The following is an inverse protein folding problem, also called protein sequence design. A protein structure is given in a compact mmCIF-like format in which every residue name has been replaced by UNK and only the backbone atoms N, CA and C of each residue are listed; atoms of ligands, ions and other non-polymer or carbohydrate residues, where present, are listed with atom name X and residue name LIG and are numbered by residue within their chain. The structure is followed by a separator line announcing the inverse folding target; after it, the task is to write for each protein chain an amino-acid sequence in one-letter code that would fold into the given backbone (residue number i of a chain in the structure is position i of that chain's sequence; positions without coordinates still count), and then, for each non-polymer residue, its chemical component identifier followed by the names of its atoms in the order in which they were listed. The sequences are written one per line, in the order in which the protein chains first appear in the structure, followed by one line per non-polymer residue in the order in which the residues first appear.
data_IF_576653210234
#
_entry.id   IF_576653210234
#
_cell.length_a   1.000
_cell.length_b   1.000
_cell.length_c   1.000
_cell.angle_alpha   90.00
_cell.angle_beta   90.00
_cell.angle_gamma   90.00
#
_symmetry.space_group_name_H-M   'P 1'
#
loop_
_entity.id
_entity.type
_entity.pdbx_description
1 polymer ?
#
# COMPACT_ATOMS: atom_id res chain seq x y z
N UNK A 1 -29.22 -7.97 -4.76
CA UNK A 1 -28.16 -6.95 -3.52
C UNK A 1 -27.81 -8.12 -3.57
N UNK A 2 -26.22 -7.85 -3.50
CA UNK A 2 -25.68 -9.47 -3.11
C UNK A 2 -24.99 -8.88 -2.00
N UNK A 3 -24.94 -9.98 -1.02
CA UNK A 3 -24.21 -10.04 0.63
C UNK A 3 -23.26 -10.75 0.78
N UNK A 4 -22.51 -10.10 1.47
CA UNK A 4 -21.11 -10.95 1.71
C UNK A 4 -21.32 -11.98 2.75
N UNK A 5 -20.96 -13.19 2.61
CA UNK A 5 -21.35 -14.43 2.97
C UNK A 5 -21.15 -15.01 4.50
N UNK A 6 -20.14 -13.97 4.94
CA UNK A 6 -19.26 -14.15 6.48
C UNK A 6 -20.78 -13.10 7.36
N UNK A 7 -21.04 -12.17 6.23
CA UNK A 7 -21.99 -11.30 7.42
C UNK A 7 -23.29 -11.97 7.79
N UNK A 8 -23.66 -12.66 6.54
CA UNK A 8 -25.12 -13.50 6.38
C UNK A 8 -24.65 -14.57 7.58
N UNK A 9 -23.56 -15.75 7.49
CA UNK A 9 -23.83 -16.21 8.90
C UNK A 9 -23.63 -15.88 10.03
N UNK A 10 -22.88 -14.71 10.19
CA UNK A 10 -22.74 -14.01 11.66
C UNK A 10 -24.00 -13.76 12.05
N UNK A 11 -25.13 -12.90 11.17
CA UNK A 11 -26.35 -12.84 11.60
C UNK A 11 -27.11 -14.19 12.24
N UNK A 12 -27.00 -14.85 10.96
CA UNK A 12 -27.87 -16.74 11.24
C UNK A 12 -27.54 -16.98 12.63
N UNK A 13 -25.98 -17.03 12.97
CA UNK A 13 -25.72 -17.94 13.77
C UNK A 13 -26.02 -16.87 15.16
N UNK A 14 -25.85 -15.62 15.35
CA UNK A 14 -25.67 -14.70 16.34
C UNK A 14 -27.20 -14.41 16.77
N UNK A 15 -27.92 -14.05 15.96
CA UNK A 15 -29.15 -13.35 15.85
C UNK A 15 -28.87 -11.97 15.34
N UNK A 16 -27.73 -11.33 15.62
CA UNK A 16 -27.37 -9.83 15.21
C UNK A 16 -27.30 -9.64 14.08
N UNK A 17 -27.76 -8.23 13.67
CA UNK A 17 -27.19 -7.81 12.72
C UNK A 17 -26.30 -6.74 12.55
N UNK A 18 -24.97 -7.70 11.99
CA UNK A 18 -23.38 -6.90 12.19
C UNK A 18 -23.45 -4.63 11.37
N UNK A 19 -25.12 -4.82 10.85
CA UNK A 19 -25.06 -3.09 10.50
C UNK A 19 -23.65 -2.71 9.97
N UNK A 20 -23.35 -1.68 10.19
CA UNK A 20 -21.88 -0.77 10.01
C UNK A 20 -20.67 -1.30 10.41
N UNK A 21 -21.30 -2.06 11.24
CA UNK A 21 -19.68 -2.94 12.00
C UNK A 21 -19.19 -3.94 10.88
N UNK A 22 -17.95 -4.61 11.14
CA UNK A 22 -16.84 -5.23 10.46
C UNK A 22 -17.19 -6.73 11.17
N UNK A 23 -17.80 -7.37 10.38
CA UNK A 23 -17.22 -9.22 10.14
C UNK A 23 -15.82 -9.73 10.06
N UNK A 24 -14.72 -9.78 10.70
CA UNK A 24 -14.14 -10.18 11.17
C UNK A 24 -13.67 -11.35 10.56
N UNK A 25 -12.63 -12.01 10.18
CA UNK A 25 -11.70 -13.39 10.29
C UNK A 25 -10.52 -13.43 10.87
N UNK A 26 -10.72 -14.16 12.37
CA UNK A 26 -9.26 -15.11 13.01
C UNK A 26 -8.48 -15.67 12.41
N UNK A 27 -9.27 -16.55 10.87
CA UNK A 27 -8.83 -17.54 10.14
C UNK A 27 -7.96 -16.78 9.04
N UNK A 28 -8.48 -15.46 8.87
CA UNK A 28 -8.16 -14.72 7.42
C UNK A 28 -8.95 -15.63 5.77
N UNK A 29 -9.65 -16.01 5.98
CA UNK A 29 -9.32 -16.99 4.93
C UNK A 29 -11.04 -16.26 4.35
N UNK A 30 -10.82 -15.74 3.18
CA UNK A 30 -12.19 -14.98 2.77
C UNK A 30 -13.59 -15.36 2.32
N UNK A 31 -13.42 -17.43 2.38
CA UNK A 31 -14.65 -17.99 2.09
C UNK A 31 -14.75 -18.59 3.27
N UNK A 32 -14.27 -18.26 4.33
CA UNK A 32 -14.78 -19.03 5.53
C UNK A 32 -16.00 -18.73 6.20
N UNK A 33 -17.11 -19.25 6.45
CA UNK A 33 -18.35 -18.65 7.48
C UNK A 33 -18.23 -19.37 8.45
N UNK A 34 -17.37 -19.93 8.75
CA UNK A 34 -17.42 -20.65 10.44
C UNK A 34 -17.32 -19.79 11.59
N UNK A 35 -18.93 -19.14 12.35
CA UNK A 35 -18.84 -18.58 13.67
C UNK A 35 -18.05 -18.31 13.86
N UNK A 36 -17.29 -19.42 14.35
CA UNK A 36 -16.19 -19.43 15.65
C UNK A 36 -15.05 -18.42 15.39
N UNK A 37 -14.81 -18.53 13.79
CA UNK A 37 -14.09 -17.55 13.38
C UNK A 37 -14.45 -16.37 13.23
N UNK A 38 -15.64 -15.66 13.47
CA UNK A 38 -16.32 -14.93 13.31
C UNK A 38 -16.43 -13.51 14.66
N UNK A 39 -16.02 -12.36 14.15
CA UNK A 39 -16.10 -11.32 15.27
C UNK A 39 -16.47 -10.22 14.90
N UNK A 40 -17.07 -9.42 15.65
CA UNK A 40 -17.82 -7.97 14.87
C UNK A 40 -16.49 -6.57 15.70
N UNK A 41 -16.08 -6.19 14.97
CA UNK A 41 -15.05 -4.72 15.52
C UNK A 41 -15.24 -3.92 14.39
N UNK A 42 -15.21 -2.48 15.28
CA UNK A 42 -14.91 -1.34 14.21
C UNK A 42 -14.31 -1.60 12.99
N UNK A 43 -14.03 -0.13 12.33
CA UNK A 43 -13.45 0.05 11.39
C UNK A 43 -11.32 0.02 11.61
N UNK A 44 -11.46 0.77 13.04
CA UNK A 44 -10.58 0.90 13.61
C UNK A 44 -9.07 -0.77 14.22
N UNK A 45 -10.99 -1.73 14.16
CA UNK A 45 -10.35 -3.46 14.82
C UNK A 45 -9.87 -3.91 13.50
N UNK A 46 -10.38 -3.47 12.32
CA UNK A 46 -10.36 -4.11 11.08
C UNK A 46 -8.94 -3.43 10.63
N UNK A 47 -8.56 -2.19 10.96
CA UNK A 47 -7.12 -1.72 10.54
C UNK A 47 -6.06 -1.81 11.49
N UNK A 48 -6.65 -2.47 12.34
CA UNK A 48 -5.65 -3.01 13.71
C UNK A 48 -4.87 -4.73 13.22
N UNK A 49 -6.54 -5.30 13.16
CA UNK A 49 -6.25 -7.28 12.77
C UNK A 49 -5.28 -6.85 11.54
N UNK A 50 -5.62 -6.41 10.57
CA UNK A 50 -4.97 -6.20 9.28
C UNK A 50 -3.36 -5.93 9.44
N UNK A 51 -2.74 -4.85 10.57
CA UNK A 51 -1.89 -4.59 10.10
C UNK A 51 -0.71 -5.45 11.36
N UNK A 52 -1.83 -6.25 12.61
CA UNK A 52 -0.73 -7.34 13.40
C UNK A 52 -0.67 -8.83 12.74
N UNK A 53 -1.54 -8.86 12.02
CA UNK A 53 -1.29 -9.85 10.81
C UNK A 53 -0.23 -9.30 9.76
N UNK A 54 -0.23 -8.39 9.69
CA UNK A 54 1.30 -7.87 8.82
C UNK A 54 0.47 -7.63 7.12
N UNK A 55 -0.79 -7.88 6.73
CA UNK A 55 -1.68 -7.97 5.58
C UNK A 55 -1.63 -6.57 4.85
N UNK A 56 -0.57 -5.53 5.59
CA UNK A 56 -0.77 -4.29 4.98
C UNK A 56 -0.16 -3.54 4.02
N UNK A 57 1.15 -4.34 4.41
CA UNK A 57 2.38 -4.62 2.89
C UNK A 57 2.30 -5.41 1.95
N UNK A 58 2.10 -5.40 0.97
CA UNK A 58 1.98 -6.05 -0.61
C UNK A 58 3.25 -6.64 -0.68
N UNK A 59 4.45 -6.23 -0.54
CA UNK A 59 5.59 -6.99 -0.54
C UNK A 59 5.87 -7.65 1.11
N UNK A 60 6.62 -8.43 1.02
CA UNK A 60 6.77 -8.94 2.26
C UNK A 60 7.45 -8.59 3.39
N UNK A 61 7.65 -8.87 4.55
CA UNK A 61 7.82 -8.30 5.67
C UNK A 61 9.09 -7.22 5.75
N UNK A 62 9.54 -8.16 4.81
CA UNK A 62 11.07 -7.01 4.88
C UNK A 62 11.57 -6.22 3.34
N UNK A 63 10.20 -6.39 2.23
CA UNK A 63 10.61 -5.73 1.05
C UNK A 63 9.51 -5.10 1.32
N UNK A 64 10.69 -3.65 1.38
CA UNK A 64 10.47 -2.06 0.95
C UNK A 64 9.77 -1.96 -0.35
N UNK A 65 8.53 -1.68 -0.70
CA UNK A 65 8.18 -1.27 -1.71
C UNK A 65 8.36 0.32 -2.11
N UNK A 66 10.01 0.61 -2.54
CA UNK A 66 10.51 1.44 -2.92
C UNK A 66 10.95 1.82 -4.41
N UNK A 67 11.11 3.18 -4.57
CA UNK A 67 11.60 3.16 -6.13
C UNK A 67 10.70 2.65 -7.27
N UNK A 68 11.68 1.77 -8.22
CA UNK A 68 10.79 1.37 -9.33
C UNK A 68 9.76 0.20 -8.87
N UNK A 69 9.84 -0.64 -7.95
CA UNK A 69 9.16 -1.44 -7.49
C UNK A 69 7.86 -0.93 -6.64
N UNK A 70 7.74 -0.14 -6.16
CA UNK A 70 6.62 0.82 -5.89
C UNK A 70 5.31 0.91 -7.39
N UNK A 71 4.46 0.38 -6.68
CA UNK A 71 3.45 0.42 -8.35
C UNK A 71 3.19 1.31 -8.48
N UNK A 72 3.05 2.67 -7.78
CA UNK A 72 2.93 4.22 -8.15
C UNK A 72 4.37 5.09 -8.69
N UNK A 73 5.08 4.26 -9.05
CA UNK A 73 6.40 4.84 -9.37
C UNK A 73 6.29 5.05 -10.97
N UNK A 74 6.59 5.97 -11.64
CA UNK A 74 6.67 6.53 -13.23
C UNK A 74 8.17 6.31 -13.75
N UNK A 75 8.94 6.31 -12.50
CA UNK A 75 10.30 6.69 -12.73
C UNK A 75 11.36 5.00 -12.61
N UNK A 76 12.41 5.09 -13.64
CA UNK A 76 13.09 3.94 -12.80
C UNK A 76 14.44 4.00 -12.29
N UNK A 77 14.91 3.42 -12.05
CA UNK A 77 16.61 3.57 -10.72
C UNK A 77 17.35 4.27 -12.09
N UNK A 78 17.37 4.04 -13.27
CA UNK A 78 18.24 4.66 -14.43
C UNK A 78 17.69 6.22 -14.77
N UNK A 79 16.98 6.40 -14.98
CA UNK A 79 16.69 7.59 -14.77
C UNK A 79 16.85 8.65 -13.44
N UNK A 80 16.31 8.32 -12.66
CA UNK A 80 16.67 8.78 -11.42
C UNK A 80 18.43 8.81 -11.46
N UNK A 81 19.19 7.72 -11.45
CA UNK A 81 20.51 8.50 -11.24
C UNK A 81 20.91 9.18 -12.45
N UNK A 82 20.42 9.40 -13.32
CA UNK A 82 20.59 10.26 -14.28
C UNK A 82 20.46 11.57 -13.82
N UNK A 83 19.29 11.68 -13.32
CA UNK A 83 18.83 12.83 -12.66
C UNK A 83 19.71 13.26 -11.97
N UNK A 84 20.32 12.75 -11.05
CA UNK A 84 20.91 12.67 -9.86
C UNK A 84 22.68 13.09 -10.20
N UNK A 85 23.05 12.14 -11.90
CA UNK A 85 24.90 12.61 -12.24
C UNK A 85 24.49 13.49 -13.22
N UNK A 86 23.28 13.87 -14.12
CA UNK A 86 23.90 14.54 -15.01
C UNK A 86 24.41 16.18 -15.16
N UNK A 87 25.01 16.81 -15.39
CA UNK A 87 25.38 18.09 -16.01
C UNK A 87 24.25 18.90 -15.92
N UNK A 88 23.21 18.10 -16.74
CA UNK A 88 21.76 19.30 -17.34
C UNK A 88 21.37 19.89 -16.18
N UNK A 89 20.62 21.04 -16.50
CA UNK A 89 19.70 21.77 -15.42
C UNK A 89 18.44 20.99 -15.43
N UNK A 90 17.43 21.32 -14.33
CA UNK A 90 16.53 20.66 -14.20
C UNK A 90 15.25 21.09 -15.37
N UNK A 91 15.56 22.13 -16.19
CA UNK A 91 15.00 22.30 -17.30
C UNK A 91 15.06 21.37 -18.67
N UNK A 92 16.20 21.07 -18.91
CA UNK A 92 16.61 20.45 -19.86
C UNK A 92 16.63 18.28 -19.64
N UNK A 93 16.28 18.42 -17.75
CA UNK A 93 16.07 16.68 -17.89
C UNK A 93 14.26 17.08 -17.84
N UNK A 94 13.81 18.38 -17.55
CA UNK A 94 12.52 18.09 -17.82
C UNK A 94 11.75 17.44 -18.83
N UNK A 95 12.57 18.17 -20.05
CA UNK A 95 12.35 17.73 -21.42
C UNK A 95 12.57 16.24 -21.93
N UNK A 96 14.09 15.83 -21.49
CA UNK A 96 14.35 14.90 -21.65
C UNK A 96 13.40 13.58 -21.22
N UNK A 97 13.07 13.54 -19.77
CA UNK A 97 12.55 12.61 -19.51
C UNK A 97 10.55 12.67 -18.85
N UNK A 98 10.34 13.83 -19.36
CA UNK A 98 9.05 14.21 -19.37
C UNK A 98 8.50 14.33 -18.29
N UNK A 99 9.05 14.50 -17.12
CA UNK A 99 8.79 15.22 -15.50
C UNK A 99 8.81 16.10 -15.25
N UNK A 100 7.84 16.45 -14.35
CA UNK A 100 7.88 18.07 -13.39
C UNK A 100 9.52 18.39 -13.41
N UNK A 101 9.78 19.48 -13.37
CA UNK A 101 11.21 20.59 -12.80
C UNK A 101 10.81 19.92 -10.90
N UNK A 102 9.83 20.67 -10.75
CA UNK A 102 9.90 20.26 -8.85
C UNK A 102 9.84 18.70 -8.81
N UNK A 103 9.71 17.47 -9.76
CA UNK A 103 10.02 16.17 -9.19
C UNK A 103 11.53 15.83 -9.41
N UNK A 104 12.13 16.80 -10.56
CA UNK A 104 13.54 16.56 -10.58
C UNK A 104 14.35 17.37 -9.33
N UNK A 105 13.30 18.51 -8.95
CA UNK A 105 14.27 18.89 -7.83
C UNK A 105 14.39 18.58 -6.26
N UNK A 106 13.12 18.04 -6.25
CA UNK A 106 12.88 17.39 -4.97
C UNK A 106 13.68 15.53 -5.03
N UNK A 107 13.66 15.23 -6.19
CA UNK A 107 14.89 13.89 -6.49
C UNK A 107 16.82 14.34 -5.80
N UNK A 108 16.76 15.41 -6.61
CA UNK A 108 18.08 16.37 -6.67
C UNK A 108 18.42 16.55 -5.13
N UNK A 109 17.54 17.37 -3.78
CA UNK A 109 17.41 17.45 -2.97
C UNK A 109 17.41 16.23 -1.73
N UNK A 110 17.30 15.11 -2.57
CA UNK A 110 17.12 13.89 -1.54
C UNK A 110 15.72 13.61 -0.90
N UNK A 111 14.62 14.42 -1.60
CA UNK A 111 13.62 14.20 -0.58
C UNK A 111 12.37 13.21 -1.47
N UNK A 112 13.03 12.67 -2.75
CA UNK A 112 12.49 11.63 -2.84
C UNK A 112 13.73 10.62 -3.84
N UNK A 113 13.60 8.92 -3.51
CA UNK A 113 14.59 8.47 -4.26
C UNK A 113 15.96 8.18 -3.05
N UNK A 114 15.91 8.60 -1.42
CA UNK A 114 16.56 8.36 -0.52
C UNK A 114 17.37 7.28 -0.76
N UNK A 115 17.21 6.25 -1.04
CA UNK A 115 18.16 5.26 -1.06
C UNK A 115 18.90 5.09 -2.18
N UNK A 116 18.99 5.93 -3.40
CA UNK A 116 19.96 6.07 -3.79
C UNK A 116 20.58 7.75 -3.98
N UNK A 117 19.89 8.46 -3.37
CA UNK A 117 20.44 9.79 -3.12
C UNK A 117 21.43 9.97 -1.67
N UNK A 118 21.35 8.27 -0.92
CA UNK A 118 22.31 8.33 -0.32
C UNK A 118 23.77 7.77 -0.68
N UNK A 119 23.84 7.22 -1.67
CA UNK A 119 24.68 5.92 -2.54
C UNK A 119 25.67 6.92 -3.64
N UNK A 120 25.30 8.21 -3.78
CA UNK A 120 25.82 8.82 -4.39
C UNK A 120 25.98 9.82 -4.12
#
# INVERSE_FOLDING_TARGET
RTLRSHRVAYKIFFGVDPLEQCVLHTCDNPVCVNPNHLWLGSNADNMRDRHEKGRYNKGGKNEKNTGSKNGGSKLSESQVVEILTSNLNSKQLSKKLYISRKQINAIKRGEQWKHLHAKL
#
